data_IF_446604989252
#
_entry.id   IF_446604989252
#
_cell.length_a   1.000
_cell.length_b   1.000
_cell.length_c   1.000
_cell.angle_alpha   90.00
_cell.angle_beta   90.00
_cell.angle_gamma   90.00
#
_symmetry.space_group_name_H-M   'P 1'
#
loop_
_entity.id
_entity.type
_entity.pdbx_description
1 polymer ?
#
# COMPACT_ATOMS: atom_id res chain seq x y z
N UNK A 1 -14.93 -13.45 4.42
CA UNK A 1 -13.86 -14.38 3.66
C UNK A 1 -13.14 -13.95 2.20
N UNK A 2 -12.34 -13.85 2.32
CA UNK A 2 -10.90 -13.31 1.16
C UNK A 2 -11.37 -13.50 0.05
N UNK A 3 -11.33 -15.06 -0.36
CA UNK A 3 -11.63 -15.54 -1.97
C UNK A 3 -12.68 -16.53 -1.55
N UNK A 4 -14.07 -16.24 -1.67
CA UNK A 4 -15.00 -17.11 -1.49
C UNK A 4 -15.43 -17.86 -2.30
N UNK A 5 -14.90 -17.46 -3.87
CA UNK A 5 -14.99 -18.11 -4.89
C UNK A 5 -14.10 -17.86 -6.19
N UNK A 6 -13.38 -18.86 -6.70
CA UNK A 6 -12.09 -19.03 -7.37
C UNK A 6 -11.87 -18.18 -8.63
N UNK A 7 -13.15 -18.20 -9.52
CA UNK A 7 -12.90 -17.10 -10.40
C UNK A 7 -13.63 -15.77 -10.23
N UNK A 8 -14.52 -15.50 -9.08
CA UNK A 8 -14.42 -13.61 -9.23
C UNK A 8 -14.24 -12.97 -8.17
N UNK A 9 -14.09 -11.33 -8.21
CA UNK A 9 -13.46 -10.58 -7.03
C UNK A 9 -12.99 -11.33 -5.79
N UNK A 10 -12.32 -11.11 -5.03
CA UNK A 10 -12.40 -10.99 -3.86
C UNK A 10 -12.59 -10.29 -3.00
N UNK A 11 -12.47 -10.06 -1.54
CA UNK A 11 -12.98 -9.53 -0.69
C UNK A 11 -12.37 -8.91 0.41
N UNK A 12 -11.48 -7.33 0.14
CA UNK A 12 -9.89 -7.16 0.83
C UNK A 12 -10.79 -6.12 2.04
N UNK A 13 -9.88 -5.09 2.43
CA UNK A 13 -9.96 -4.55 3.43
C UNK A 13 -9.04 -3.29 3.16
N UNK A 14 -9.41 -2.54 2.71
CA UNK A 14 -8.16 -1.35 2.05
C UNK A 14 -8.84 -0.31 3.36
N UNK A 15 -7.49 -0.23 3.62
CA UNK A 15 -6.59 0.87 4.87
C UNK A 15 -6.02 2.51 4.50
N UNK A 16 -7.13 3.40 4.51
CA UNK A 16 -6.42 4.53 4.24
C UNK A 16 -6.03 4.90 5.39
N UNK A 17 -4.86 5.72 5.07
CA UNK A 17 -3.59 6.18 6.48
C UNK A 17 -3.36 7.53 6.22
N UNK A 18 -3.79 8.34 7.15
CA UNK A 18 -3.90 9.82 7.34
C UNK A 18 -2.69 10.09 8.32
N UNK A 19 -1.83 11.11 8.68
CA UNK A 19 -1.42 11.02 10.26
C UNK A 19 -1.23 12.70 10.00
N UNK A 20 -1.68 12.87 11.48
CA UNK A 20 -1.86 14.19 11.72
C UNK A 20 -1.07 14.39 13.23
N UNK A 21 -0.16 15.89 13.41
CA UNK A 21 0.64 16.32 14.91
C UNK A 21 -0.57 17.17 15.18
N UNK A 22 -1.05 17.02 16.50
CA UNK A 22 -2.10 18.06 16.57
C UNK A 22 -3.41 18.30 15.74
N UNK A 23 -3.59 19.33 14.97
CA UNK A 23 -4.41 19.52 13.76
C UNK A 23 -3.51 19.72 12.55
N UNK A 24 -2.84 19.44 12.45
CA UNK A 24 -1.84 19.67 11.46
C UNK A 24 -1.55 18.22 10.63
N UNK A 25 -1.97 18.65 9.27
CA UNK A 25 -2.11 17.17 8.32
C UNK A 25 -0.92 16.67 7.74
N UNK A 26 0.45 15.87 8.10
CA UNK A 26 1.33 15.62 7.95
C UNK A 26 1.67 15.13 6.24
N UNK A 27 0.85 15.10 5.72
CA UNK A 27 1.00 14.08 4.62
C UNK A 27 0.72 14.72 3.31
N UNK A 28 0.31 16.04 3.65
CA UNK A 28 0.45 17.28 2.68
C UNK A 28 1.45 17.57 1.91
N UNK A 29 1.86 18.05 0.82
CA UNK A 29 2.90 19.26 0.33
C UNK A 29 1.88 19.40 -1.01
N UNK A 30 1.68 20.93 -1.44
CA UNK A 30 1.30 20.91 -2.78
C UNK A 30 2.33 20.67 -3.96
N UNK A 31 3.79 20.78 -3.67
CA UNK A 31 4.46 20.61 -4.66
C UNK A 31 4.97 18.94 -4.80
N UNK A 32 4.23 18.32 -4.01
CA UNK A 32 4.97 16.98 -3.70
C UNK A 32 4.03 16.09 -5.15
N UNK A 33 4.98 14.97 -5.54
CA UNK A 33 4.31 14.03 -6.30
C UNK A 33 3.24 13.36 -5.67
N UNK A 34 1.56 14.19 -6.43
CA UNK A 34 0.37 13.59 -6.14
C UNK A 34 -0.22 14.49 -5.11
N UNK A 35 0.87 15.52 -4.51
CA UNK A 35 0.96 16.34 -3.60
C UNK A 35 0.98 15.89 -2.26
N UNK A 36 1.94 14.81 -2.20
CA UNK A 36 2.28 13.85 -1.09
C UNK A 36 3.66 14.96 -0.86
N UNK A 37 3.43 14.64 0.87
CA UNK A 37 4.88 15.42 1.64
C UNK A 37 6.09 14.45 1.81
N UNK A 38 6.75 14.76 1.83
CA UNK A 38 8.09 14.08 2.21
C UNK A 38 7.85 12.77 3.44
N UNK A 39 7.01 13.39 4.52
CA UNK A 39 6.89 12.61 5.25
C UNK A 39 6.07 11.23 5.07
N UNK A 40 5.24 11.53 4.28
CA UNK A 40 4.14 10.49 3.36
C UNK A 40 5.03 9.58 2.61
N UNK A 41 5.93 9.85 1.64
CA UNK A 41 6.71 9.44 1.11
C UNK A 41 7.76 8.51 1.97
N UNK A 42 7.92 8.83 3.51
CA UNK A 42 8.80 8.10 4.36
C UNK A 42 7.99 7.07 5.12
N UNK A 43 6.47 7.29 4.99
CA UNK A 43 5.53 6.47 5.64
C UNK A 43 5.23 5.14 4.80
N UNK A 44 4.83 5.70 3.09
CA UNK A 44 5.00 4.69 2.45
C UNK A 44 6.29 3.72 2.01
N UNK A 45 7.50 4.16 2.07
CA UNK A 45 8.83 3.44 2.43
C UNK A 45 8.80 2.70 3.22
N UNK A 46 8.24 3.26 4.65
CA UNK A 46 8.62 1.84 5.80
C UNK A 46 7.51 0.99 5.39
N UNK A 47 6.47 1.16 5.24
CA UNK A 47 5.25 -0.43 4.95
C UNK A 47 5.80 -0.88 3.36
N UNK A 48 6.25 -0.28 2.71
CA UNK A 48 6.72 -1.08 1.24
C UNK A 48 8.09 -2.16 1.59
N UNK A 49 8.96 -1.52 2.52
CA UNK A 49 9.54 -1.68 3.08
C UNK A 49 9.27 -3.70 3.83
N UNK A 50 8.80 -3.25 4.37
CA UNK A 50 7.82 -4.54 5.74
C UNK A 50 6.66 -5.17 4.93
N UNK A 51 6.09 -4.98 3.87
CA UNK A 51 5.08 -5.24 3.59
C UNK A 51 4.77 -6.78 3.24
N UNK A 52 6.11 -7.61 3.24
CA UNK A 52 6.21 -9.30 3.66
C UNK A 52 5.88 -9.53 4.97
N UNK A 53 6.13 -8.77 6.06
CA UNK A 53 5.82 -8.97 7.51
C UNK A 53 4.82 -8.43 8.19
N UNK A 54 3.94 -7.69 7.73
CA UNK A 54 3.02 -7.02 7.95
C UNK A 54 1.94 -7.50 7.35
N UNK A 55 1.64 -8.36 6.24
CA UNK A 55 0.73 -9.64 6.50
C UNK A 55 0.34 -10.58 6.84
N UNK A 56 1.48 -10.97 7.58
CA UNK A 56 1.33 -12.30 8.71
C UNK A 56 -0.09 -11.81 9.54
N UNK A 57 -0.01 -10.00 9.74
CA UNK A 57 -1.04 -9.83 10.53
C UNK A 57 -2.39 -9.17 9.64
N UNK A 58 -2.18 -9.01 8.30
CA UNK A 58 -3.35 -8.05 7.55
C UNK A 58 -3.95 -9.70 6.62
N UNK A 59 -3.22 -10.34 6.73
CA UNK A 59 -3.58 -11.70 5.67
C UNK A 59 -3.54 -12.72 6.67
N UNK A 60 -3.80 -13.01 7.93
CA UNK A 60 -3.50 -13.95 8.51
C UNK A 60 -4.05 -15.52 7.69
N UNK A 61 -5.07 -15.36 7.13
CA UNK A 61 -5.69 -16.79 7.02
C UNK A 61 -5.12 -17.53 5.39
N UNK A 62 -5.23 -18.76 5.36
CA UNK A 62 -4.74 -19.57 4.27
C UNK A 62 -5.03 -18.72 2.67
N UNK A 63 -6.83 -18.63 3.25
CA UNK A 63 -7.47 -18.21 2.30
C UNK A 63 -7.54 -16.53 1.76
N UNK A 64 -6.37 -15.55 2.21
CA UNK A 64 -5.93 -14.74 1.98
C UNK A 64 -4.98 -14.62 0.84
N UNK A 65 -4.37 -15.56 0.70
CA UNK A 65 -3.37 -15.61 -0.05
C UNK A 65 -4.01 -16.08 -1.60
N UNK A 66 -5.11 -16.85 -1.54
CA UNK A 66 -5.91 -17.35 -3.02
C UNK A 66 -6.31 -15.93 -3.14
N UNK A 67 -6.72 -14.49 -2.73
CA UNK A 67 -6.76 -13.18 -2.97
C UNK A 67 -6.19 -12.43 -4.08
N UNK A 68 -5.03 -12.73 -3.25
CA UNK A 68 -3.50 -11.87 -4.04
C UNK A 68 -2.98 -12.58 -5.15
N UNK A 69 -3.82 -12.79 -6.36
CA UNK A 69 -3.26 -13.22 -7.31
C UNK A 69 -3.93 -12.39 -8.32
N UNK A 70 -3.14 -12.04 -9.61
CA UNK A 70 -3.28 -11.12 -10.68
C UNK A 70 -4.87 -11.69 -11.23
N UNK A 71 -5.21 -10.26 -11.89
CA UNK A 71 -6.67 -9.94 -12.58
C UNK A 71 -7.62 -9.97 -11.72
N UNK A 72 -7.63 -9.75 -10.33
CA UNK A 72 -9.49 -9.59 -10.00
C UNK A 72 -9.27 -7.94 -8.92
N UNK A 73 -7.97 -7.47 -9.53
CA UNK A 73 -7.61 -5.53 -8.77
C UNK A 73 -7.18 -6.06 -7.15
N UNK A 74 -6.59 -7.52 -7.06
CA UNK A 74 -5.75 -7.38 -5.48
C UNK A 74 -4.34 -7.05 -6.26
N UNK A 75 -3.85 -5.98 -5.44
CA UNK A 75 -2.12 -5.45 -5.60
C UNK A 75 -1.36 -7.05 -5.44
N UNK A 76 -0.66 -7.04 -6.08
CA UNK A 76 0.20 -8.27 -5.67
C UNK A 76 2.06 -7.60 -6.26
N UNK A 77 2.16 -6.51 -6.20
CA UNK A 77 3.62 -5.49 -6.31
C UNK A 77 3.53 -4.57 -5.70
N UNK A 78 4.67 -5.21 -5.11
CA UNK A 78 5.13 -3.81 -3.74
C UNK A 78 5.89 -2.61 -4.49
N UNK A 79 4.56 -1.54 -4.82
CA UNK A 79 5.16 -0.74 -5.29
C UNK A 79 3.33 0.26 -4.42
N UNK A 80 4.12 1.63 -5.29
CA UNK A 80 2.90 2.46 -4.77
C UNK A 80 2.85 3.54 -6.03
N UNK A 81 1.51 3.86 -6.00
CA UNK A 81 1.27 5.12 -7.19
C UNK A 81 -0.17 5.63 -7.63
N UNK A 82 0.18 6.89 -8.47
CA UNK A 82 -1.41 7.56 -8.22
C UNK A 82 -2.24 7.21 -8.74
N UNK A 83 -3.68 6.58 -8.30
CA UNK A 83 -5.07 6.12 -8.89
C UNK A 83 -4.53 4.75 -9.14
N UNK A 84 -3.77 4.51 -9.19
CA UNK A 84 -3.04 2.68 -9.43
C UNK A 84 -3.55 1.82 -8.77
N UNK A 85 -4.41 0.77 -9.43
CA UNK A 85 -5.00 -0.43 -8.45
C UNK A 85 -4.31 -1.60 -8.23
N UNK A 86 -3.24 -1.02 -9.35
CA UNK A 86 -2.08 -2.69 -9.03
C UNK A 86 -1.28 -2.21 -8.37
N UNK A 87 -1.17 -1.31 -7.73
CA UNK A 87 -0.32 -1.02 -6.51
C UNK A 87 -0.63 -1.59 -5.13
N UNK A 88 0.25 -2.17 -4.12
CA UNK A 88 -0.28 -2.04 -2.95
C UNK A 88 -0.30 -1.06 -2.02
N UNK A 89 0.40 0.24 -2.67
CA UNK A 89 -0.53 1.47 -1.81
C UNK A 89 -0.75 2.29 -3.02
N UNK A 90 -2.13 2.75 -3.30
CA UNK A 90 -2.86 3.39 -4.27
C UNK A 90 -2.43 4.88 -3.31
N UNK A 91 -2.25 6.05 -4.17
CA UNK A 91 -2.94 7.59 -3.55
C UNK A 91 -4.00 7.57 -4.91
N UNK A 92 -5.08 8.15 -3.71
CA UNK A 92 -6.62 8.98 -3.97
C UNK A 92 -5.75 10.17 -4.99
N UNK A 93 -6.33 10.21 -6.24
CA UNK A 93 -6.08 11.35 -6.97
C UNK A 93 -7.02 12.41 -6.67
N UNK A 94 -7.69 12.03 -6.33
CA UNK A 94 -8.94 13.65 -5.62
C UNK A 94 -8.73 13.87 -3.93
N UNK A 95 -8.05 12.83 -3.75
CA UNK A 95 -7.73 13.16 -1.96
C UNK A 95 -6.47 14.57 -2.06
N UNK A 96 -6.30 15.80 -2.62
CA UNK A 96 -6.09 16.68 -2.73
C UNK A 96 -5.78 18.05 -1.85
N UNK A 97 -6.92 18.23 -1.10
CA UNK A 97 -6.40 19.03 0.08
C UNK A 97 -5.96 18.28 1.58
N UNK A 98 -5.23 19.44 2.01
CA UNK A 98 -4.28 19.33 2.79
C UNK A 98 -4.97 17.97 3.91
N UNK A 99 -6.57 18.28 4.60
CA UNK A 99 -6.86 17.77 5.50
C UNK A 99 -7.45 15.80 5.13
N UNK A 100 -7.60 15.86 3.73
CA UNK A 100 -8.25 14.88 2.87
C UNK A 100 -6.85 13.71 2.55
N UNK A 101 -5.57 14.28 2.81
CA UNK A 101 -4.34 14.09 1.77
C UNK A 101 -4.53 12.19 2.80
N UNK A 102 -4.37 11.26 1.89
CA UNK A 102 -3.85 9.97 2.22
C UNK A 102 -3.31 9.16 1.07
N UNK A 103 -2.92 7.89 1.73
CA UNK A 103 -2.89 6.50 0.68
C UNK A 103 -3.61 5.58 1.46
N UNK A 104 -3.57 4.50 0.46
CA UNK A 104 -4.58 3.28 0.71
C UNK A 104 -3.80 2.35 0.64
N UNK A 105 -3.72 1.44 1.79
CA UNK A 105 -2.93 -0.01 1.69
C UNK A 105 -4.24 -0.87 1.11
N UNK A 106 -3.54 -1.42 0.06
CA UNK A 106 -4.68 -2.01 -0.55
C UNK A 106 -4.64 -3.88 -0.17
N UNK A 107 -3.59 -5.08 -0.06
CA UNK A 107 -3.53 -5.67 0.20
C UNK A 107 -4.23 -6.77 1.81
N UNK A 108 -4.43 -5.82 2.37
CA UNK A 108 -5.27 -6.51 3.89
C UNK A 108 -6.66 -6.68 3.50
N UNK A 109 -6.64 -7.87 3.89
CA UNK A 109 -8.43 -8.57 4.00
C UNK A 109 -8.72 -8.41 5.73
N UNK A 110 -10.53 -8.39 5.68
CA UNK A 110 -11.07 -9.42 6.43
C UNK A 110 -11.21 -10.01 7.36
N UNK A 111 -9.97 -11.14 7.03
CA UNK A 111 -10.09 -12.05 8.28
C UNK A 111 -8.79 -11.77 9.42
N UNK A 112 -8.11 -10.48 8.95
CA UNK A 112 -7.25 -9.83 10.13
C UNK A 112 -8.06 -9.58 11.08
N UNK A 113 -7.31 -9.68 12.26
CA UNK A 113 -7.57 -9.24 13.50
C UNK A 113 -7.18 -7.59 13.33
N UNK A 114 -8.34 -6.49 13.63
CA UNK A 114 -7.94 -5.39 13.04
C UNK A 114 -6.81 -4.02 14.18
N UNK A 115 -7.07 -4.64 15.13
CA UNK A 115 -5.90 -4.02 16.09
C UNK A 115 -4.65 -4.41 16.08
N UNK A 116 -4.72 -5.87 15.82
CA UNK A 116 -3.10 -6.10 15.03
C UNK A 116 -2.73 -5.76 13.86
N UNK A 117 -3.56 -6.07 12.53
CA UNK A 117 -3.46 -5.33 11.32
C UNK A 117 -2.67 -3.77 11.68
N UNK A 118 -3.47 -3.30 12.44
CA UNK A 118 -3.70 -1.08 12.33
C UNK A 118 -2.26 -1.27 13.36
N UNK A 119 -1.86 -1.43 14.03
CA UNK A 119 -0.79 -1.61 14.92
C UNK A 119 0.00 -2.32 13.99
N UNK A 120 0.60 -3.15 12.91
CA UNK A 120 1.77 -4.04 12.37
C UNK A 120 1.78 -2.75 11.53
N UNK A 121 0.91 -2.05 10.49
CA UNK A 121 1.12 -1.18 9.66
C UNK A 121 1.39 0.03 9.89
N UNK A 122 0.95 0.58 11.53
CA UNK A 122 1.46 1.73 12.36
C UNK A 122 3.11 2.17 12.84
N UNK A 123 3.13 0.75 12.93
CA UNK A 123 4.77 0.70 13.66
C UNK A 123 5.62 0.59 12.33
N UNK A 124 5.05 -0.05 10.99
CA UNK A 124 5.78 0.36 9.87
C UNK A 124 5.82 1.44 9.14
N UNK A 125 4.89 2.53 9.60
CA UNK A 125 4.64 4.07 9.25
C UNK A 125 5.85 4.73 10.16
N UNK A 126 6.32 4.64 11.27
CA UNK A 126 6.61 5.12 12.52
C UNK A 126 8.16 4.69 12.15
N UNK A 127 8.25 3.63 11.43
CA UNK A 127 9.73 2.91 11.73
C UNK A 127 10.12 3.76 9.93
N UNK A 128 9.17 3.68 8.96
CA UNK A 128 9.68 4.57 8.08
C UNK A 128 10.23 5.93 7.65
N UNK A 129 8.79 6.64 8.63
CA UNK A 129 9.60 8.30 9.15
C UNK A 129 10.65 8.23 9.75
N UNK A 130 11.00 7.58 10.88
CA UNK A 130 11.84 7.74 12.05
C UNK A 130 13.39 7.96 11.05
N UNK A 131 13.14 6.77 10.45
CA UNK A 131 14.80 6.03 9.59
C UNK A 131 14.59 6.39 8.21
N UNK A 132 13.68 7.12 7.24
CA UNK A 132 13.51 8.63 6.22
C UNK A 132 13.42 7.50 5.27
N UNK A 133 12.93 6.64 5.32
CA UNK A 133 13.09 5.23 4.05
C UNK A 133 12.66 6.16 2.97
N UNK A 134 13.08 6.61 2.05
CA UNK A 134 12.03 7.35 1.10
C UNK A 134 11.81 6.04 -0.06
N UNK A 135 10.77 6.18 -0.19
CA UNK A 135 10.33 5.12 -1.33
C UNK A 135 10.51 5.06 -2.72
N UNK A 136 10.91 6.13 -3.16
CA UNK A 136 11.40 7.24 -4.20
C UNK A 136 12.84 6.25 -4.26
N UNK A 137 14.05 6.96 -3.47
CA UNK A 137 15.07 6.00 -3.53
C UNK A 137 15.19 4.47 -3.34
N UNK A 138 13.89 3.98 -2.75
CA UNK A 138 14.03 2.43 -2.64
C UNK A 138 13.56 1.51 -3.96
N UNK A 139 13.35 2.20 -4.74
CA UNK A 139 13.01 1.80 -6.11
C UNK A 139 11.55 1.38 -6.35
N UNK A 140 10.74 1.32 -5.22
CA UNK A 140 9.01 1.52 -5.25
C UNK A 140 8.06 2.33 -6.11
N UNK A 141 8.74 3.07 -6.79
CA UNK A 141 7.97 4.12 -7.52
C UNK A 141 8.44 5.33 -7.39
N UNK A 142 7.77 6.02 -7.86
CA UNK A 142 5.66 5.93 -8.16
C UNK A 142 5.64 5.22 -9.51
N UNK A 143 5.07 4.27 -9.41
CA UNK A 143 4.37 3.87 -11.11
C UNK A 143 3.01 3.89 -11.64
N UNK A 144 2.70 5.14 -12.26
CA UNK A 144 1.57 5.35 -12.65
C UNK A 144 0.49 4.92 -13.39
N UNK A 145 1.26 4.11 -14.17
CA UNK A 145 0.91 3.27 -14.68
C UNK A 145 0.77 1.71 -14.66
N UNK A 146 -0.54 0.91 -15.18
CA UNK A 146 -1.22 -0.24 -14.70
C UNK A 146 0.42 -1.24 -14.71
N UNK A 147 0.97 -1.84 -13.77
CA UNK A 147 1.89 -2.28 -13.77
C UNK A 147 1.59 -3.92 -14.22
N UNK A 148 0.67 -3.99 -14.52
CA UNK A 148 -0.23 -5.74 -15.45
C UNK A 148 0.61 -5.06 -16.90
N UNK A 149 0.79 -3.68 -17.17
CA UNK A 149 0.62 -3.54 -18.46
C UNK A 149 2.67 -2.55 -18.88
N UNK A 150 2.97 -3.20 -17.96
CA UNK A 150 4.68 -2.37 -18.10
C UNK A 150 5.51 -3.71 -18.75
N UNK A 151 6.64 -3.37 -19.48
CA UNK A 151 7.34 -4.19 -20.33
C UNK A 151 8.09 -5.00 -19.40
N UNK A 152 8.16 -6.78 -19.85
CA UNK A 152 8.89 -7.68 -18.53
C UNK A 152 9.82 -7.49 -17.75
N UNK A 153 11.15 -6.64 -18.73
CA UNK A 153 11.87 -6.06 -18.18
C UNK A 153 11.70 -4.82 -17.08
N UNK A 154 10.90 -4.44 -17.39
CA UNK A 154 10.58 -3.38 -15.51
C UNK A 154 9.45 -4.41 -14.93
N UNK A 155 8.97 -4.85 -14.98
CA UNK A 155 8.42 -5.73 -13.88
C UNK A 155 9.30 -6.72 -13.13
N UNK A 156 10.04 -6.83 -13.55
CA UNK A 156 11.50 -8.09 -12.79
C UNK A 156 11.76 -7.04 -11.92
N UNK A 157 12.08 -5.93 -11.94
CA UNK A 157 12.71 -5.09 -10.76
C UNK A 157 11.48 -4.98 -9.78
N UNK A 158 10.33 -5.06 -9.88
CA UNK A 158 9.51 -4.63 -8.65
C UNK A 158 8.88 -6.02 -7.97
N UNK A 159 9.26 -6.12 -6.65
CA UNK A 159 8.85 -7.66 -5.57
C UNK A 159 7.75 -7.43 -5.91
N UNK A 160 7.33 -8.96 -5.42
CA UNK A 160 6.18 -9.42 -5.31
C UNK A 160 5.41 -9.87 -4.10
N UNK A 161 4.55 -9.69 -3.59
CA UNK A 161 3.90 -10.22 -2.28
C UNK A 161 4.15 -11.49 -2.30
N UNK A 162 4.25 -11.96 -0.46
CA UNK A 162 4.24 -13.44 -0.34
C UNK A 162 2.80 -14.25 -0.98
N UNK A 163 3.06 -15.17 -1.71
CA UNK A 163 2.11 -16.07 -2.34
C UNK A 163 1.05 -17.37 -1.52
N UNK A 164 2.51 -17.61 -0.81
CA UNK A 164 1.95 -18.92 0.31
C UNK A 164 2.44 -18.49 1.45
#
# INVERSE_FOLDING_TARGET
>A
MPKPFANESGNGMHIHIQLFKGDDPLFYDKNGYSCLSKTALYAIGGILKHAAAIMAFTNPSTNSYKRLVPGYEAPVNICFGTSNRSAVIRIPGYATSPDKKRFELRFPDATANPYLAFSAVLLAVIHGINNKIDANKEGFGPFDINVYNIEENEKIKIKSLPRR
#
